data_IF_826919828520
#
_entry.id   IF_826919828520
#
_cell.length_a   1.000
_cell.length_b   1.000
_cell.length_c   1.000
_cell.angle_alpha   90.00
_cell.angle_beta   90.00
_cell.angle_gamma   90.00
#
_symmetry.space_group_name_H-M   'P 1'
#
loop_
_entity.id
_entity.type
_entity.pdbx_description
1 polymer ?
#
# COMPACT_ATOMS: atom_id res chain seq x y z
N UNK A 1 67.13 -26.74 10.73
CA UNK A 1 66.13 -26.04 11.78
C UNK A 1 64.78 -25.55 10.72
N UNK A 2 64.57 -26.51 9.58
CA UNK A 2 63.28 -26.34 8.83
C UNK A 2 61.93 -26.79 8.73
N UNK A 3 61.59 -27.46 10.09
CA UNK A 3 60.44 -27.75 10.05
C UNK A 3 59.72 -27.74 10.88
N UNK A 4 59.95 -26.31 11.51
CA UNK A 4 58.96 -25.32 12.33
C UNK A 4 58.51 -24.53 11.19
N UNK A 5 59.29 -24.33 10.39
CA UNK A 5 58.86 -23.16 9.23
C UNK A 5 57.79 -23.57 8.36
N UNK A 6 57.24 -25.00 8.10
CA UNK A 6 56.42 -25.84 7.32
C UNK A 6 55.29 -25.93 8.17
N UNK A 7 55.62 -25.92 9.08
CA UNK A 7 54.29 -26.11 10.13
C UNK A 7 53.72 -25.19 10.52
N UNK A 8 54.11 -23.63 10.47
CA UNK A 8 53.44 -22.42 10.51
C UNK A 8 52.78 -21.75 9.17
N UNK A 9 53.62 -22.21 8.12
CA UNK A 9 52.66 -22.19 7.14
C UNK A 9 51.72 -23.00 6.40
N UNK A 10 51.24 -24.35 7.23
CA UNK A 10 50.15 -25.09 7.18
C UNK A 10 48.76 -24.48 7.86
N UNK A 11 48.95 -24.08 9.59
CA UNK A 11 48.85 -23.49 10.16
C UNK A 11 48.00 -22.23 9.77
N UNK A 12 48.64 -21.66 9.26
CA UNK A 12 48.02 -20.22 8.58
C UNK A 12 47.38 -20.27 7.40
N UNK A 13 47.48 -21.36 6.81
CA UNK A 13 46.55 -21.72 5.08
C UNK A 13 45.60 -22.40 5.91
N UNK A 14 45.48 -23.24 6.47
CA UNK A 14 44.13 -23.69 7.18
C UNK A 14 43.01 -22.78 7.81
N UNK A 15 44.21 -21.99 8.53
CA UNK A 15 42.92 -20.57 8.89
C UNK A 15 42.38 -19.71 8.18
N UNK A 16 43.55 -19.43 7.20
CA UNK A 16 42.39 -18.54 5.79
C UNK A 16 41.65 -19.54 4.94
N UNK A 17 41.69 -20.78 5.08
CA UNK A 17 41.35 -22.08 4.70
C UNK A 17 38.89 -21.55 5.40
N UNK A 18 39.25 -21.89 6.72
CA UNK A 18 38.89 -21.59 7.81
C UNK A 18 37.99 -20.55 7.95
N UNK A 19 38.52 -19.50 7.80
CA UNK A 19 37.79 -17.64 7.80
C UNK A 19 37.32 -18.05 6.88
N UNK A 20 37.69 -18.21 5.55
CA UNK A 20 36.66 -18.08 4.10
C UNK A 20 36.06 -18.51 4.23
N UNK A 21 35.67 -19.92 4.39
CA UNK A 21 34.78 -20.82 4.35
C UNK A 21 33.12 -20.26 5.44
N UNK A 22 33.64 -19.86 6.87
CA UNK A 22 32.77 -19.21 7.67
C UNK A 22 32.03 -17.87 7.03
N UNK A 23 33.06 -16.98 6.26
CA UNK A 23 32.71 -16.08 5.58
C UNK A 23 31.32 -16.32 4.51
N UNK A 24 31.64 -17.23 3.69
CA UNK A 24 30.75 -17.63 2.40
C UNK A 24 30.01 -18.31 3.06
N UNK A 25 29.87 -18.95 4.51
CA UNK A 25 28.61 -19.41 5.18
C UNK A 25 27.64 -18.32 5.51
N UNK A 26 28.10 -17.57 6.05
CA UNK A 26 27.34 -16.16 7.00
C UNK A 26 27.03 -15.09 5.57
N UNK A 27 27.89 -14.85 4.54
CA UNK A 27 27.07 -14.61 3.40
C UNK A 27 25.77 -14.89 2.81
N UNK A 28 25.41 -16.70 2.87
CA UNK A 28 24.85 -17.17 2.34
C UNK A 28 23.57 -17.26 3.11
N UNK A 29 24.31 -17.84 4.55
CA UNK A 29 22.67 -17.25 5.81
C UNK A 29 21.88 -15.83 5.21
N UNK A 30 22.89 -14.94 4.95
CA UNK A 30 21.85 -13.46 4.84
C UNK A 30 21.26 -13.48 3.32
N UNK A 31 21.67 -13.92 2.68
CA UNK A 31 21.19 -13.89 1.43
C UNK A 31 19.69 -14.63 1.39
N UNK A 32 19.92 -15.75 2.36
CA UNK A 32 18.62 -16.95 2.32
C UNK A 32 17.60 -16.25 3.68
N UNK A 33 18.06 -15.03 4.54
CA UNK A 33 17.16 -14.82 5.66
C UNK A 33 16.53 -13.56 4.59
N UNK A 34 17.50 -12.47 3.91
CA UNK A 34 16.75 -11.64 2.98
C UNK A 34 15.73 -12.23 1.83
N UNK A 35 16.34 -13.26 1.40
CA UNK A 35 14.93 -13.89 0.61
C UNK A 35 13.78 -14.33 1.14
N UNK A 36 14.12 -14.98 2.50
CA UNK A 36 12.70 -15.28 3.33
C UNK A 36 11.81 -13.94 3.46
N UNK A 37 12.68 -12.90 3.61
CA UNK A 37 12.05 -11.32 4.10
C UNK A 37 11.04 -10.99 3.18
N UNK A 38 11.59 -10.89 1.62
CA UNK A 38 11.37 -10.64 0.68
C UNK A 38 10.03 -11.12 -0.03
N UNK A 39 9.95 -12.60 -0.04
CA UNK A 39 9.09 -13.54 0.02
C UNK A 39 8.14 -13.10 0.15
N UNK A 40 7.97 -12.93 1.86
CA UNK A 40 6.87 -12.69 2.70
C UNK A 40 6.23 -11.65 2.95
N UNK A 41 7.14 -10.45 2.60
CA UNK A 41 6.45 -9.04 1.95
C UNK A 41 5.98 -8.88 0.72
N UNK A 42 6.43 -9.96 -0.47
CA UNK A 42 5.48 -9.95 -1.79
C UNK A 42 4.33 -11.26 -1.51
N UNK A 43 4.44 -11.76 -0.61
CA UNK A 43 3.45 -12.75 0.03
C UNK A 43 1.84 -11.79 0.86
N UNK A 44 2.52 -10.60 1.37
CA UNK A 44 1.62 -9.99 2.08
C UNK A 44 1.52 -8.48 1.40
N UNK A 45 1.39 -8.36 0.59
CA UNK A 45 1.28 -7.19 -0.27
C UNK A 45 0.18 -6.25 0.12
N UNK A 46 -0.95 -7.58 -0.13
CA UNK A 46 -2.67 -7.26 0.73
C UNK A 46 -2.82 -6.49 1.66
N UNK A 47 -1.84 -6.90 2.86
CA UNK A 47 -2.27 -6.08 3.91
C UNK A 47 -1.74 -4.61 3.83
N UNK A 48 -0.96 -4.76 2.98
CA UNK A 48 -0.17 -3.02 2.42
C UNK A 48 -1.05 -2.37 2.14
N UNK A 49 -2.05 -3.07 1.42
CA UNK A 49 -2.83 -2.58 0.87
C UNK A 49 -4.30 -1.60 1.50
N UNK A 50 -4.91 -2.64 1.98
CA UNK A 50 -5.57 -2.61 3.43
C UNK A 50 -5.29 -1.85 4.48
N UNK A 51 -3.87 -1.84 4.69
CA UNK A 51 -3.63 -0.54 5.42
C UNK A 51 -3.72 0.55 4.78
N UNK A 52 -3.28 1.11 4.00
CA UNK A 52 -3.14 2.27 3.05
C UNK A 52 -4.49 2.62 2.45
N UNK A 53 -5.24 1.99 1.98
CA UNK A 53 -6.57 2.19 2.21
C UNK A 53 -7.73 2.26 2.97
N UNK A 54 -6.85 2.02 4.37
CA UNK A 54 -7.70 2.17 5.94
C UNK A 54 -7.50 3.59 6.26
N UNK A 55 -6.37 4.09 5.84
CA UNK A 55 -5.63 5.19 6.30
C UNK A 55 -6.23 6.42 5.31
N UNK A 56 -6.42 5.75 4.00
CA UNK A 56 -6.87 6.69 3.23
C UNK A 56 -8.51 7.10 3.53
N UNK A 57 -9.09 5.88 3.67
CA UNK A 57 -10.07 6.16 4.35
C UNK A 57 -10.46 6.96 5.48
N UNK A 58 -10.45 6.76 6.29
CA UNK A 58 -9.74 7.48 7.99
C UNK A 58 -9.24 8.90 7.49
N UNK A 59 -8.93 9.54 7.15
CA UNK A 59 -8.33 10.49 6.47
C UNK A 59 -9.52 11.63 5.84
N UNK A 60 -10.15 10.42 4.50
CA UNK A 60 -11.49 11.24 4.46
C UNK A 60 -12.62 11.11 5.21
N UNK A 61 -12.73 10.32 5.96
CA UNK A 61 -13.91 10.39 6.81
C UNK A 61 -13.60 11.71 8.33
N UNK A 62 -12.53 11.35 8.63
CA UNK A 62 -12.00 12.42 9.75
C UNK A 62 -12.51 14.13 9.56
N UNK A 63 -12.94 14.31 7.85
CA UNK A 63 -13.28 15.68 7.94
C UNK A 63 -14.26 15.72 7.01
N UNK A 64 -15.29 14.91 7.17
CA UNK A 64 -16.42 14.98 6.37
C UNK A 64 -17.92 15.28 6.81
N UNK A 65 -17.83 16.06 7.92
CA UNK A 65 -18.28 16.95 8.53
C UNK A 65 -17.99 18.45 8.51
N UNK A 66 -16.87 19.11 8.43
CA UNK A 66 -15.82 20.19 9.39
C UNK A 66 -15.69 21.11 7.78
N UNK A 67 -16.78 21.52 7.13
CA UNK A 67 -16.46 22.47 5.89
C UNK A 67 -17.74 23.07 5.79
N UNK A 68 -18.00 24.14 5.49
CA UNK A 68 -19.13 24.31 4.57
C UNK A 68 -19.13 23.83 3.34
N UNK A 69 -20.37 22.82 2.99
CA UNK A 69 -20.78 22.68 1.63
C UNK A 69 -20.78 23.65 0.61
N UNK A 70 -19.92 22.96 -0.39
CA UNK A 70 -19.84 23.80 -1.52
C UNK A 70 -21.31 23.70 -1.73
N UNK A 71 -21.30 24.82 -2.79
CA UNK A 71 -22.86 25.08 -3.38
C UNK A 71 -23.06 23.85 -4.29
N UNK A 72 -22.20 23.14 -5.06
CA UNK A 72 -22.69 22.07 -5.74
C UNK A 72 -23.03 21.06 -4.96
N UNK A 73 -22.42 20.56 -3.86
CA UNK A 73 -22.47 19.52 -2.73
C UNK A 73 -23.77 20.28 -1.96
N UNK A 74 -24.42 21.31 -1.32
CA UNK A 74 -25.44 21.53 -0.82
C UNK A 74 -27.05 21.66 -2.29
N UNK A 75 -26.45 21.85 -3.54
CA UNK A 75 -27.40 21.41 -4.72
C UNK A 75 -27.76 20.28 -5.19
N UNK A 76 -27.02 19.31 -4.12
CA UNK A 76 -26.76 18.02 -4.85
C UNK A 76 -27.76 17.42 -4.05
N UNK A 77 -27.29 17.80 -2.42
CA UNK A 77 -28.09 17.51 -1.12
C UNK A 77 -29.58 17.58 -1.27
N UNK A 78 -29.64 19.09 -1.44
CA UNK A 78 -31.12 19.31 -1.81
C UNK A 78 -31.82 18.68 -3.04
N UNK A 79 -31.68 18.59 -3.83
CA UNK A 79 -32.23 17.68 -4.91
C UNK A 79 -32.37 16.08 -4.60
N UNK A 80 -31.64 15.54 -4.06
CA UNK A 80 -31.35 14.77 -3.38
C UNK A 80 -32.52 14.29 -2.10
N UNK A 81 -33.08 15.15 -1.85
CA UNK A 81 -34.19 15.72 -0.24
C UNK A 81 -35.30 15.34 -0.79
N UNK A 82 -35.97 16.26 -2.49
CA UNK A 82 -36.55 16.22 -3.30
C UNK A 82 -37.26 15.14 -3.46
N UNK A 83 -38.76 14.97 -3.75
CA UNK A 83 -39.50 14.10 -4.38
C UNK A 83 -39.20 13.74 -5.49
N UNK A 84 -39.29 12.05 -6.46
CA UNK A 84 -39.22 11.99 -7.81
C UNK A 84 -40.13 12.73 -8.54
N UNK A 85 -41.65 13.10 -8.32
CA UNK A 85 -42.16 14.21 -8.96
C UNK A 85 -41.63 15.52 -9.25
N UNK A 86 -40.93 16.09 -8.19
CA UNK A 86 -40.72 17.43 -8.75
C UNK A 86 -39.38 16.87 -9.69
N UNK A 87 -38.19 16.25 -9.04
CA UNK A 87 -36.85 15.80 -10.57
C UNK A 87 -37.56 15.30 -11.55
N UNK A 88 -38.68 14.65 -11.54
CA UNK A 88 -39.50 14.68 -12.78
C UNK A 88 -39.49 16.37 -13.89
N UNK A 89 -40.14 16.77 -13.39
CA UNK A 89 -40.20 18.26 -13.71
C UNK A 89 -38.93 19.16 -13.80
N UNK A 90 -38.38 18.92 -13.18
CA UNK A 90 -36.79 19.39 -13.73
C UNK A 90 -36.49 18.96 -14.32
N UNK A 91 -36.03 17.40 -15.05
CA UNK A 91 -35.34 17.01 -16.11
C UNK A 91 -36.07 17.34 -17.02
N UNK A 92 -37.56 17.49 -17.49
CA UNK A 92 -38.18 17.86 -18.15
C UNK A 92 -38.07 19.28 -18.01
N UNK A 93 -37.77 20.24 -17.85
CA UNK A 93 -37.60 21.37 -18.02
C UNK A 93 -36.84 22.45 -18.10
N UNK A 94 -35.57 21.76 -17.78
CA UNK A 94 -34.15 22.92 -17.48
C UNK A 94 -33.17 22.44 -18.09
N UNK A 95 -33.02 21.21 -17.84
CA UNK A 95 -31.64 20.68 -18.71
C UNK A 95 -31.58 19.04 -18.84
N UNK A 96 -32.05 18.75 -19.97
CA UNK A 96 -32.01 17.08 -20.43
C UNK A 96 -30.71 16.54 -20.21
N UNK A 97 -29.68 17.27 -20.28
CA UNK A 97 -28.36 16.43 -20.51
C UNK A 97 -27.84 16.11 -19.00
N UNK A 98 -28.59 16.52 -17.91
CA UNK A 98 -28.34 16.45 -16.62
C UNK A 98 -29.49 15.26 -16.11
N UNK A 99 -30.34 15.06 -16.66
CA UNK A 99 -31.15 13.91 -16.13
C UNK A 99 -30.82 13.20 -15.42
N UNK A 100 -29.83 12.15 -16.40
CA UNK A 100 -29.67 10.34 -15.70
C UNK A 100 -28.11 10.98 -14.32
N UNK A 101 -27.83 12.25 -14.72
CA UNK A 101 -27.16 11.97 -13.25
C UNK A 101 -27.68 12.20 -11.70
N UNK A 102 -29.09 13.11 -11.94
CA UNK A 102 -29.87 13.36 -11.22
C UNK A 102 -30.64 11.87 -10.55
N UNK A 103 -31.00 11.24 -11.92
CA UNK A 103 -31.50 9.88 -11.32
C UNK A 103 -30.78 8.89 -10.20
N UNK A 104 -29.43 9.24 -11.06
CA UNK A 104 -28.40 8.29 -10.22
C UNK A 104 -28.23 8.87 -8.66
N UNK A 105 -28.31 9.94 -8.23
CA UNK A 105 -28.01 10.76 -6.59
C UNK A 105 -29.15 10.57 -6.12
N UNK A 106 -30.52 10.30 -6.41
CA UNK A 106 -31.69 9.22 -5.95
C UNK A 106 -31.73 7.90 -5.16
N UNK A 107 -30.38 7.50 -5.87
CA UNK A 107 -30.51 6.33 -4.73
C UNK A 107 -29.33 5.52 -3.89
#
# INVERSE_FOLDING_TARGET
>A
MTQASGDLRKVEEDQDYTDTREQATLLTRLQSMLLAVSRFFVSHYWILCVLIGGVALAFNLFRLGSKSLWFDEVLSVERARQSLPVLWQIIFATQPNMAFYYIFLHF
#
